data_IF_104389243030
#
_entry.id   IF_104389243030
#
_cell.length_a   1.000
_cell.length_b   1.000
_cell.length_c   1.000
_cell.angle_alpha   90.00
_cell.angle_beta   90.00
_cell.angle_gamma   90.00
#
_symmetry.space_group_name_H-M   'P 1'
#
loop_
_entity.id
_entity.type
_entity.pdbx_description
1 polymer ?
#
# COMPACT_ATOMS: atom_id res chain seq x y z
N UNK A 1 37.31 1.63 -1.59
CA UNK A 1 36.49 2.35 -2.13
C UNK A 1 35.40 1.67 -3.22
N UNK A 2 34.26 1.49 -3.19
CA UNK A 2 33.29 0.33 -3.48
C UNK A 2 32.74 1.46 -5.03
N UNK A 3 32.45 0.69 -5.91
CA UNK A 3 31.74 0.60 -7.10
C UNK A 3 30.23 1.19 -6.86
N UNK A 4 29.95 0.60 -5.82
CA UNK A 4 28.31 1.28 -5.34
C UNK A 4 28.24 1.18 -3.79
N UNK A 5 27.42 1.87 -3.02
CA UNK A 5 26.80 1.71 -2.01
C UNK A 5 25.37 1.76 -2.09
N UNK A 6 24.98 1.00 -1.47
CA UNK A 6 23.40 0.77 -1.04
C UNK A 6 22.76 0.80 0.33
N UNK A 7 22.08 1.96 0.64
CA UNK A 7 21.49 2.09 2.06
C UNK A 7 20.14 1.62 2.10
N UNK A 8 19.86 0.48 2.66
CA UNK A 8 18.91 0.15 3.36
C UNK A 8 18.23 -1.58 2.95
N UNK A 9 18.60 -2.65 3.76
CA UNK A 9 18.16 -3.58 3.22
C UNK A 9 16.70 -3.95 3.16
N UNK A 10 15.82 -3.54 2.40
CA UNK A 10 14.44 -3.81 1.91
C UNK A 10 14.30 -3.68 0.91
N UNK A 11 13.40 -4.38 -0.21
CA UNK A 11 12.99 -5.44 -1.43
C UNK A 11 13.89 -4.36 -1.87
N UNK A 12 13.76 -2.77 -2.00
CA UNK A 12 14.42 -2.39 -3.27
C UNK A 12 15.65 -2.13 -3.02
N UNK A 13 16.38 -1.76 -2.02
CA UNK A 13 17.63 -2.14 -1.86
C UNK A 13 18.45 -3.35 -1.86
N UNK A 14 17.63 -4.70 -1.95
CA UNK A 14 17.96 -6.46 -1.66
C UNK A 14 17.97 -6.12 -3.55
N UNK A 15 16.75 -5.60 -4.20
CA UNK A 15 17.00 -5.98 -5.91
C UNK A 15 18.04 -4.50 -5.79
N UNK A 16 18.17 -3.78 -5.43
CA UNK A 16 19.05 -3.20 -6.24
C UNK A 16 20.59 -2.90 -6.32
N UNK A 17 21.08 -3.89 -4.89
CA UNK A 17 21.70 -4.76 -4.76
C UNK A 17 22.36 -6.04 -5.85
N UNK A 18 21.46 -6.90 -6.26
CA UNK A 18 21.39 -7.67 -7.19
C UNK A 18 21.99 -6.84 -8.37
N UNK A 19 20.96 -5.93 -9.04
CA UNK A 19 21.25 -5.37 -10.27
C UNK A 19 22.87 -4.84 -10.27
N UNK A 20 23.13 -3.83 -9.03
CA UNK A 20 24.24 -3.26 -9.38
C UNK A 20 25.90 -4.23 -9.01
N UNK A 21 25.19 -5.57 -8.79
CA UNK A 21 26.31 -6.66 -8.27
C UNK A 21 26.57 -7.38 -9.60
N UNK A 22 25.64 -7.42 -10.48
CA UNK A 22 25.78 -8.08 -11.94
C UNK A 22 26.29 -7.42 -12.83
N UNK A 23 26.89 -5.72 -12.46
CA UNK A 23 27.73 -4.92 -12.97
C UNK A 23 28.70 -4.30 -12.51
N UNK A 24 29.43 -4.83 -11.52
CA UNK A 24 30.42 -4.67 -10.77
C UNK A 24 30.55 -5.20 -9.84
N UNK A 25 31.49 -5.98 -9.26
CA UNK A 25 32.14 -6.85 -7.86
C UNK A 25 32.15 -5.67 -6.94
N UNK A 26 31.71 -5.00 -6.73
CA UNK A 26 32.81 -3.72 -5.41
C UNK A 26 31.26 -3.27 -5.04
N UNK A 27 30.15 -4.01 -4.52
CA UNK A 27 29.04 -3.52 -4.22
C UNK A 27 29.13 -3.59 -2.98
N UNK A 28 28.51 -2.44 -1.92
CA UNK A 28 28.27 -2.72 -0.38
C UNK A 28 26.68 -2.01 -0.18
N UNK A 29 26.20 -3.55 0.72
CA UNK A 29 24.88 -2.87 1.23
C UNK A 29 24.89 -2.85 2.83
N UNK A 30 24.49 -1.44 3.10
CA UNK A 30 24.57 -1.14 4.46
C UNK A 30 22.80 -1.08 4.97
N UNK A 31 22.63 -2.10 6.19
CA UNK A 31 21.63 -1.88 7.26
C UNK A 31 21.53 -1.86 8.80
N UNK A 32 20.35 -0.71 8.93
CA UNK A 32 20.40 -0.40 10.53
C UNK A 32 20.60 -1.62 11.56
N UNK A 33 19.21 -2.25 11.43
CA UNK A 33 18.87 -3.15 11.98
C UNK A 33 19.67 -4.73 11.84
N UNK A 34 19.51 -6.04 12.54
CA UNK A 34 19.73 -7.09 12.28
C UNK A 34 18.78 -7.90 11.11
N UNK A 35 18.87 -8.62 10.31
CA UNK A 35 18.09 -9.17 9.13
C UNK A 35 17.68 -8.48 8.18
N UNK A 36 17.79 -8.85 7.01
CA UNK A 36 17.62 -8.11 6.06
C UNK A 36 16.01 -8.06 5.29
N UNK A 37 15.52 -7.59 5.25
CA UNK A 37 14.11 -7.70 4.33
C UNK A 37 12.92 -7.87 5.64
N UNK A 38 13.15 -7.37 6.58
CA UNK A 38 12.11 -6.90 7.76
C UNK A 38 10.86 -7.06 7.10
N UNK A 39 10.76 -6.08 6.74
CA UNK A 39 9.30 -5.37 6.62
C UNK A 39 8.55 -6.36 5.63
N UNK A 40 9.43 -7.08 4.59
CA UNK A 40 9.01 -8.24 3.38
C UNK A 40 8.26 -9.04 3.87
N UNK A 41 9.25 -9.55 5.19
CA UNK A 41 8.86 -10.60 5.56
C UNK A 41 7.73 -10.65 6.47
N UNK A 42 7.08 -9.85 6.96
CA UNK A 42 5.58 -8.97 7.49
C UNK A 42 4.43 -8.93 6.46
N UNK A 43 5.00 -9.32 4.97
CA UNK A 43 3.93 -8.48 4.05
C UNK A 43 3.10 -9.13 4.08
N UNK A 44 1.55 -9.15 3.68
CA UNK A 44 0.83 -9.71 3.34
C UNK A 44 0.22 -11.27 4.45
N UNK A 45 0.35 -10.68 5.94
CA UNK A 45 0.53 -11.42 6.92
C UNK A 45 1.21 -12.99 6.84
N UNK A 46 2.80 -12.57 6.54
CA UNK A 46 3.92 -13.09 6.29
C UNK A 46 4.12 -14.34 5.33
N UNK A 47 2.79 -14.00 3.93
CA UNK A 47 2.81 -14.76 2.95
C UNK A 47 3.51 -13.94 1.74
N UNK A 48 4.00 -12.76 1.75
CA UNK A 48 4.47 -11.81 0.43
C UNK A 48 3.69 -11.96 -0.47
N UNK A 49 2.50 -10.53 -0.79
CA UNK A 49 2.58 -10.41 -2.69
C UNK A 49 3.70 -9.59 -2.93
N UNK A 50 4.05 -10.90 -3.75
CA UNK A 50 5.53 -10.87 -4.49
C UNK A 50 5.61 -9.89 -5.76
N UNK A 51 4.52 -9.75 -6.55
CA UNK A 51 4.19 -8.87 -6.99
C UNK A 51 2.58 -9.43 -7.89
N UNK A 52 2.15 -8.70 -8.88
CA UNK A 52 0.77 -8.65 -9.72
C UNK A 52 0.62 -9.31 -10.66
N UNK A 53 0.25 -9.73 -10.87
CA UNK A 53 0.13 -10.33 -12.92
C UNK A 53 -0.70 -9.61 -13.76
N UNK A 54 -1.24 -8.68 -13.18
CA UNK A 54 -2.37 -7.46 -14.26
C UNK A 54 -0.98 -7.09 -14.98
N UNK A 55 -1.55 -6.70 -16.14
CA UNK A 55 -1.51 -6.07 -17.29
C UNK A 55 -0.26 -4.62 -16.56
N UNK A 56 0.90 -4.65 -16.97
CA UNK A 56 1.65 -3.51 -16.32
C UNK A 56 0.87 -1.56 -16.00
N UNK A 57 0.03 -1.39 -17.35
CA UNK A 57 -0.58 -0.33 -17.24
C UNK A 57 -2.15 -0.19 -16.33
N UNK A 58 -2.15 -1.81 -16.04
CA UNK A 58 -3.54 -1.37 -14.93
C UNK A 58 -2.99 -1.79 -13.40
N UNK A 59 -1.55 -1.90 -13.16
CA UNK A 59 -0.69 -2.29 -12.46
C UNK A 59 -0.67 -1.03 -12.04
N UNK A 60 -0.08 0.33 -12.44
CA UNK A 60 0.02 1.44 -12.91
C UNK A 60 -1.42 2.24 -12.41
N UNK A 61 -2.34 2.39 -12.85
CA UNK A 61 -3.66 2.56 -12.27
C UNK A 61 -4.23 2.20 -10.24
N UNK A 62 -3.74 1.30 -10.36
CA UNK A 62 -3.43 0.63 -8.64
C UNK A 62 -2.37 1.34 -7.71
N UNK A 63 -1.29 2.39 -8.88
CA UNK A 63 -1.07 3.13 -8.07
C UNK A 63 -1.03 4.71 -8.03
N UNK A 64 -2.20 5.06 -7.06
CA UNK A 64 -2.69 6.31 -6.66
C UNK A 64 -1.96 7.52 -6.78
N UNK A 65 -0.61 7.00 -5.77
CA UNK A 65 0.31 7.80 -5.29
C UNK A 65 1.93 7.71 -6.65
N UNK A 66 1.35 9.13 -8.11
CA UNK A 66 2.38 9.49 -8.95
C UNK A 66 2.71 8.04 -10.05
N UNK A 67 2.35 7.30 -9.37
CA UNK A 67 2.25 5.63 -10.68
C UNK A 67 2.51 6.06 -11.90
N UNK A 68 2.69 6.81 -12.97
CA UNK A 68 2.45 7.15 -13.74
C UNK A 68 4.26 7.14 -14.06
N UNK A 69 5.18 7.39 -13.11
CA UNK A 69 6.13 7.37 -13.28
C UNK A 69 6.83 6.12 -13.58
N UNK A 70 6.20 5.15 -13.11
CA UNK A 70 6.68 3.81 -13.04
C UNK A 70 6.83 3.38 -14.53
N UNK A 71 6.01 3.65 -15.51
CA UNK A 71 5.61 3.50 -16.79
C UNK A 71 7.63 3.15 -17.49
N UNK A 72 8.25 3.84 -17.30
CA UNK A 72 9.98 3.94 -17.42
C UNK A 72 10.66 3.27 -16.76
N UNK A 73 10.50 2.85 -15.55
CA UNK A 73 11.08 1.59 -14.88
C UNK A 73 10.54 0.48 -15.65
N UNK A 74 9.30 0.46 -15.70
CA UNK A 74 8.35 -0.54 -16.33
C UNK A 74 9.08 -1.67 -17.22
N UNK A 75 9.61 -0.41 -18.41
CA UNK A 75 10.16 -1.00 -19.80
C UNK A 75 11.27 -1.41 -19.43
N UNK A 76 11.86 -1.46 -18.40
CA UNK A 76 13.43 -1.88 -18.51
C UNK A 76 13.58 -3.65 -17.66
N UNK A 77 12.42 -3.02 -16.21
CA UNK A 77 12.20 -4.48 -15.41
C UNK A 77 10.62 -4.00 -14.95
N UNK A 78 9.73 -5.75 -15.72
CA UNK A 78 8.29 -5.25 -15.14
C UNK A 78 8.01 -6.39 -14.47
N UNK A 79 6.64 -6.55 -14.03
CA UNK A 79 6.20 -7.40 -12.79
C UNK A 79 6.27 -9.20 -13.14
N UNK A 80 6.53 -9.29 -14.73
CA UNK A 80 7.07 -10.69 -15.45
C UNK A 80 8.26 -11.05 -15.23
N UNK A 81 9.21 -9.74 -15.44
CA UNK A 81 10.59 -10.36 -15.20
C UNK A 81 10.79 -10.27 -13.45
N UNK A 82 9.88 -9.80 -13.03
CA UNK A 82 9.59 -10.04 -11.18
C UNK A 82 9.74 -11.63 -11.35
N UNK A 83 8.58 -11.82 -12.07
CA UNK A 83 7.84 -13.47 -11.53
C UNK A 83 9.43 -14.32 -12.18
N UNK A 84 9.46 -13.73 -13.39
CA UNK A 84 10.79 -15.31 -13.78
C UNK A 84 11.95 -14.89 -13.11
N UNK A 85 12.36 -14.08 -12.35
CA UNK A 85 13.73 -13.52 -11.32
C UNK A 85 13.32 -14.46 -10.08
N UNK A 86 12.29 -15.01 -8.91
CA UNK A 86 11.52 -15.91 -8.51
C UNK A 86 11.82 -16.89 -8.90
N UNK A 87 11.13 -17.22 -9.90
CA UNK A 87 10.98 -18.82 -10.34
C UNK A 87 11.88 -19.54 -10.98
N UNK A 88 13.15 -19.11 -11.82
CA UNK A 88 14.37 -19.02 -11.92
C UNK A 88 15.54 -19.83 -10.80
N UNK A 89 14.84 -18.94 -9.59
CA UNK A 89 15.72 -19.10 -8.52
C UNK A 89 15.26 -20.11 -7.42
N UNK A 90 14.07 -20.46 -7.97
CA UNK A 90 13.57 -22.13 -7.37
C UNK A 90 12.36 -21.59 -6.37
N UNK A 91 12.02 -20.15 -6.69
CA UNK A 91 10.69 -20.03 -5.98
C UNK A 91 9.44 -19.84 -6.40
N UNK A 92 8.47 -21.08 -6.37
CA UNK A 92 7.55 -21.39 -7.55
C UNK A 92 6.50 -19.99 -6.74
N UNK A 93 5.76 -19.14 -7.50
CA UNK A 93 4.84 -18.49 -7.89
C UNK A 93 3.29 -19.17 -8.27
N UNK A 94 2.23 -18.58 -7.22
CA UNK A 94 1.01 -18.57 -7.13
C UNK A 94 0.27 -17.66 -7.74
N UNK A 95 -0.65 -17.36 -8.49
CA UNK A 95 -1.74 -16.27 -8.48
C UNK A 95 -3.16 -16.87 -7.90
N UNK A 96 -3.65 -15.83 -7.15
CA UNK A 96 -4.56 -15.76 -6.47
C UNK A 96 -5.77 -14.62 -6.81
N UNK A 97 -6.62 -14.75 -6.23
CA UNK A 97 -7.59 -13.16 -6.34
C UNK A 97 -7.00 -11.71 -6.78
N UNK A 98 -8.16 -11.17 -7.78
CA UNK A 98 -6.54 -9.64 -8.16
C UNK A 98 -5.12 -10.05 -8.89
N UNK A 99 -5.27 -11.40 -9.47
CA UNK A 99 -3.62 -11.26 -9.76
C UNK A 99 -2.68 -11.29 -9.09
N UNK A 100 -3.02 -11.31 -7.53
CA UNK A 100 -2.29 -11.81 -6.49
C UNK A 100 -1.07 -12.48 -6.91
N UNK A 101 0.54 -12.39 -6.90
CA UNK A 101 1.16 -13.21 -7.31
C UNK A 101 1.79 -13.60 -5.44
N UNK A 102 1.88 -14.82 -4.89
CA UNK A 102 2.52 -15.14 -3.87
C UNK A 102 3.06 -16.32 -4.27
N UNK A 103 4.22 -16.40 -3.33
CA UNK A 103 5.04 -18.26 -3.54
C UNK A 103 3.49 -19.02 -2.87
N UNK A 104 4.19 -20.18 -3.87
CA UNK A 104 2.99 -21.72 -3.24
C UNK A 104 3.49 -21.75 -1.96
N UNK A 105 4.54 -21.79 -1.50
CA UNK A 105 4.95 -21.93 0.55
C UNK A 105 4.06 -21.29 1.22
N UNK A 106 3.33 -19.90 0.46
CA UNK A 106 2.77 -18.61 1.58
C UNK A 106 3.75 -18.51 2.76
N UNK A 107 5.41 -18.39 2.28
CA UNK A 107 6.17 -18.05 3.14
C UNK A 107 6.80 -16.55 2.79
N UNK A 108 6.53 -15.62 3.42
CA UNK A 108 7.52 -14.42 2.95
C UNK A 108 9.20 -14.62 3.14
N UNK A 109 9.63 -15.36 3.49
CA UNK A 109 11.02 -15.79 3.96
C UNK A 109 11.36 -16.24 2.83
N UNK A 110 10.96 -17.13 2.23
CA UNK A 110 11.68 -17.40 0.69
C UNK A 110 11.54 -16.67 -0.23
N UNK A 111 11.12 -15.36 -0.47
CA UNK A 111 11.47 -14.77 -1.01
C UNK A 111 12.38 -13.39 -0.91
N UNK A 112 12.35 -13.32 0.78
CA UNK A 112 13.70 -12.42 1.28
C UNK A 112 14.77 -13.50 1.32
N UNK A 113 15.06 -14.98 1.31
CA UNK A 113 16.09 -15.73 1.22
C UNK A 113 16.37 -15.64 0.36
N UNK A 114 15.91 -15.71 -0.73
CA UNK A 114 16.02 -15.72 -2.64
C UNK A 114 16.70 -14.83 -2.53
N UNK A 115 16.63 -13.24 -2.55
CA UNK A 115 17.43 -11.88 -2.88
C UNK A 115 18.09 -12.34 -1.92
N UNK A 116 19.01 -12.49 -0.81
CA UNK A 116 19.65 -12.53 -0.25
C UNK A 116 20.73 -13.24 -0.57
N UNK A 117 20.31 -14.46 -0.39
CA UNK A 117 21.09 -15.51 -1.43
C UNK A 117 22.00 -15.26 -2.63
N UNK A 118 20.89 -14.62 -3.23
CA UNK A 118 21.66 -13.79 -4.59
C UNK A 118 22.84 -13.16 -4.74
N UNK A 119 22.15 -12.18 -4.02
CA UNK A 119 23.40 -11.28 -3.24
C UNK A 119 24.81 -12.05 -2.65
N UNK A 120 24.68 -12.91 -2.01
CA UNK A 120 25.49 -13.45 -1.52
C UNK A 120 26.88 -14.22 -2.28
N UNK A 121 25.95 -14.64 -3.03
CA UNK A 121 26.61 -15.45 -4.22
C UNK A 121 27.25 -14.80 -5.15
N UNK A 122 26.78 -13.39 -5.20
CA UNK A 122 27.40 -12.20 -5.93
C UNK A 122 28.35 -11.37 -5.20
N UNK A 123 28.81 -11.97 -4.21
CA UNK A 123 29.72 -11.49 -3.36
C UNK A 123 29.99 -10.21 -2.87
N UNK A 124 28.28 -9.49 -3.02
CA UNK A 124 27.77 -8.50 -2.02
C UNK A 124 28.31 -8.37 -1.16
N UNK A 125 29.35 -7.41 -0.65
CA UNK A 125 29.38 -6.89 0.67
C UNK A 125 27.99 -6.33 2.00
N UNK A 126 27.92 -7.15 2.88
CA UNK A 126 26.79 -6.50 3.39
C UNK A 126 27.07 -6.39 4.92
N UNK A 127 26.91 -4.69 5.37
CA UNK A 127 26.76 -5.00 6.53
C UNK A 127 25.89 -4.36 7.42
N UNK A 128 25.34 -5.50 8.78
CA UNK A 128 23.86 -5.37 9.67
C UNK A 128 24.47 -4.57 10.62
N UNK A 129 23.30 -4.39 11.45
CA UNK A 129 23.08 -3.35 12.79
C UNK A 129 24.33 -2.24 12.78
N UNK A 130 24.36 -1.94 11.55
CA UNK A 130 25.36 -0.28 11.39
C UNK A 130 24.51 0.23 10.40
N UNK A 131 24.19 1.53 11.40
CA UNK A 131 23.30 2.85 10.89
C UNK A 131 24.25 4.35 10.12
N UNK A 132 23.63 3.92 9.03
CA UNK A 132 24.37 5.67 8.60
C UNK A 132 23.49 7.06 9.19
N UNK A 133 24.59 7.98 9.48
CA UNK A 133 24.42 9.11 9.94
C UNK A 133 24.45 10.19 9.17
N UNK A 134 25.18 10.37 8.31
CA UNK A 134 25.50 11.43 7.16
C UNK A 134 25.77 10.76 5.81
N UNK A 135 26.09 11.46 5.03
CA UNK A 135 26.35 11.29 3.59
C UNK A 135 26.70 12.83 3.05
N UNK A 136 28.01 12.51 2.55
CA UNK A 136 28.92 13.39 1.80
C UNK A 136 29.03 13.39 0.38
N UNK A 137 29.14 14.56 -0.13
CA UNK A 137 29.18 14.72 -1.63
C UNK A 137 30.72 15.04 -1.84
N UNK A 138 31.56 14.47 -2.40
CA UNK A 138 33.37 14.81 -2.20
C UNK A 138 32.99 15.86 -3.49
N UNK A 139 34.48 16.21 -3.37
CA UNK A 139 34.71 17.57 -4.53
C UNK A 139 35.22 16.67 -6.09
N UNK A 140 35.77 15.41 -5.87
CA UNK A 140 35.67 14.61 -7.29
C UNK A 140 34.11 13.39 -7.62
N UNK A 141 32.90 14.64 -6.69
CA UNK A 141 32.08 13.91 -6.95
C UNK A 141 31.52 12.31 -6.54
N UNK A 142 32.43 11.97 -6.17
CA UNK A 142 32.59 10.42 -5.09
C UNK A 142 31.31 10.70 -3.67
N UNK A 143 31.34 9.80 -3.24
CA UNK A 143 30.70 9.82 -1.55
C UNK A 143 31.23 9.09 -0.92
N UNK A 144 31.05 9.71 0.51
CA UNK A 144 31.31 9.24 1.64
C UNK A 144 30.50 8.75 2.59
N UNK A 145 29.69 7.97 3.00
CA UNK A 145 28.82 7.29 3.62
C UNK A 145 29.37 7.06 5.12
N UNK A 146 29.10 8.11 5.92
CA UNK A 146 29.19 7.63 8.07
C UNK A 146 28.24 7.04 8.31
N UNK A 147 28.92 5.94 9.02
CA UNK A 147 28.00 5.29 9.89
C UNK A 147 28.67 5.70 11.47
N UNK A 148 27.93 5.08 12.42
CA UNK A 148 28.34 5.47 13.97
C UNK A 148 29.94 5.08 13.92
N UNK A 149 30.51 4.15 13.43
CA UNK A 149 31.77 3.75 14.01
C UNK A 149 32.82 3.54 12.47
N UNK A 150 32.23 3.80 11.30
CA UNK A 150 32.64 3.41 9.67
C UNK A 150 32.42 4.72 9.04
N UNK A 151 33.38 4.94 8.29
CA UNK A 151 33.17 5.45 6.88
C UNK A 151 33.40 4.62 5.99
N UNK A 152 32.70 4.99 4.84
CA UNK A 152 32.80 4.16 3.54
C UNK A 152 32.68 5.25 2.12
N UNK A 153 33.74 4.82 0.97
CA UNK A 153 33.48 5.77 -0.12
C UNK A 153 33.15 5.24 -1.42
N UNK A 154 32.02 5.66 -2.29
CA UNK A 154 31.75 5.02 -3.30
C UNK A 154 31.43 6.19 -4.49
N UNK A 155 32.08 5.39 -5.56
CA UNK A 155 31.58 5.98 -7.60
C UNK A 155 29.81 6.36 -7.22
N UNK A 156 28.71 5.52 -6.86
CA UNK A 156 27.52 5.91 -6.85
C UNK A 156 27.13 5.35 -5.62
N UNK A 157 25.57 5.69 -5.36
CA UNK A 157 24.86 5.81 -4.15
C UNK A 157 23.77 5.65 -4.57
N UNK A 158 22.78 4.75 -3.92
CA UNK A 158 21.59 3.99 -3.66
C UNK A 158 20.98 4.34 -2.68
N UNK A 159 20.04 5.31 -2.16
CA UNK A 159 19.24 5.47 -0.80
C UNK A 159 17.60 4.40 -1.17
N UNK A 160 17.64 3.44 -0.30
CA UNK A 160 16.52 2.70 -0.53
C UNK A 160 16.04 2.13 1.07
N UNK A 161 15.77 3.25 1.50
CA UNK A 161 15.91 2.86 3.44
C UNK A 161 14.04 3.20 3.51
N UNK A 162 13.38 3.02 2.30
CA UNK A 162 12.16 3.00 2.48
C UNK A 162 11.16 4.02 3.37
N UNK A 163 9.95 4.15 3.63
CA UNK A 163 9.41 5.36 4.57
C UNK A 163 9.43 5.55 5.78
N UNK A 164 8.23 5.47 6.32
CA UNK A 164 7.64 5.72 7.93
C UNK A 164 6.56 5.18 8.98
N UNK A 165 5.94 3.55 7.64
CA UNK A 165 5.31 3.29 8.24
C UNK A 165 5.69 1.70 8.85
N UNK A 166 5.08 1.18 9.46
CA UNK A 166 5.98 0.35 10.35
C UNK A 166 7.13 0.20 10.94
N UNK A 167 7.36 1.01 11.74
CA UNK A 167 8.93 1.83 12.15
C UNK A 167 9.95 0.75 13.09
N UNK A 168 9.49 0.18 13.10
CA UNK A 168 9.38 -1.28 14.42
C UNK A 168 10.79 -2.48 12.96
N UNK A 169 9.97 -2.21 11.76
CA UNK A 169 10.86 -2.73 10.66
C UNK A 169 12.31 -2.58 10.63
N UNK A 170 12.45 -0.95 10.30
CA UNK A 170 13.79 -0.12 10.13
C UNK A 170 13.45 1.10 9.30
N UNK A 171 11.89 1.10 8.99
CA UNK A 171 11.77 2.40 8.35
C UNK A 171 11.19 3.74 9.39
N UNK A 172 12.21 4.27 9.83
CA UNK A 172 12.25 5.14 10.43
C UNK A 172 12.02 6.69 9.46
N UNK A 173 12.28 6.77 8.49
CA UNK A 173 12.61 7.69 7.37
C UNK A 173 13.58 8.62 7.25
N UNK A 174 14.60 8.03 7.99
CA UNK A 174 16.16 8.29 7.62
C UNK A 174 16.83 8.81 6.19
N UNK A 175 15.77 8.56 5.72
CA UNK A 175 16.23 8.63 3.95
C UNK A 175 15.64 10.06 2.87
N UNK A 176 14.79 10.27 4.16
CA UNK A 176 14.30 11.56 3.84
C UNK A 176 15.02 12.86 4.78
N UNK A 177 15.94 12.50 5.15
CA UNK A 177 16.71 13.75 6.08
C UNK A 177 18.00 13.44 5.24
N UNK A 178 18.65 12.22 4.31
CA UNK A 178 19.57 12.19 3.50
C UNK A 178 19.45 13.15 2.60
N UNK A 179 18.17 12.61 1.90
CA UNK A 179 17.62 13.15 0.24
C UNK A 179 17.89 14.73 0.65
N UNK A 180 17.18 14.98 1.88
CA UNK A 180 17.01 16.81 2.13
C UNK A 180 18.57 17.63 2.34
N UNK A 181 19.36 16.91 3.18
CA UNK A 181 20.43 17.36 2.98
C UNK A 181 21.03 17.68 2.00
N UNK A 182 20.96 16.63 0.86
CA UNK A 182 21.32 16.37 -0.62
C UNK A 182 20.45 17.63 -1.49
N UNK A 183 19.51 18.45 -0.74
CA UNK A 183 19.08 19.37 -1.23
C UNK A 183 17.51 18.78 -2.59
N UNK A 184 17.10 17.29 -1.68
CA UNK A 184 16.10 17.35 -2.44
C UNK A 184 14.67 17.65 -1.55
N UNK A 185 13.66 18.13 -2.24
CA UNK A 185 12.28 18.17 -1.74
C UNK A 185 12.03 17.05 -1.58
N UNK A 186 11.10 17.07 -0.06
CA UNK A 186 10.20 16.04 0.26
C UNK A 186 8.58 16.67 0.59
N UNK A 187 8.01 15.99 -0.01
CA UNK A 187 6.44 15.91 -0.24
C UNK A 187 6.08 15.77 0.78
N UNK A 188 4.80 16.57 1.57
CA UNK A 188 4.31 16.08 2.93
C UNK A 188 4.00 14.76 3.04
N UNK A 189 4.65 13.81 4.06
CA UNK A 189 4.06 12.63 4.33
C UNK A 189 2.72 12.36 5.19
N UNK A 190 1.80 11.40 4.32
CA UNK A 190 0.79 11.06 5.25
C UNK A 190 0.46 9.66 5.77
N UNK A 191 -0.35 8.99 5.93
CA UNK A 191 -0.83 7.62 6.20
C UNK A 191 -1.71 7.35 5.06
N UNK A 192 -1.26 5.71 4.44
CA UNK A 192 -2.40 5.29 3.42
C UNK A 192 -2.05 4.13 3.19
N UNK A 193 -3.16 3.32 3.17
CA UNK A 193 -3.79 1.84 3.60
C UNK A 193 -3.46 1.28 4.71
N UNK A 194 -4.45 2.31 5.51
CA UNK A 194 -4.32 2.44 6.77
C UNK A 194 -6.02 2.83 7.19
N UNK A 195 -6.57 1.57 8.66
CA UNK A 195 -7.88 1.83 9.15
C UNK A 195 -7.90 3.37 9.27
N UNK A 196 -9.30 3.73 9.30
CA UNK A 196 -10.35 4.67 9.04
C UNK A 196 -10.50 4.55 10.22
N UNK A 197 -10.39 6.02 10.98
CA UNK A 197 -11.60 6.14 12.52
C UNK A 197 -12.59 6.89 12.32
N UNK A 198 -13.87 6.54 13.31
CA UNK A 198 -14.88 6.83 13.22
C UNK A 198 -15.46 7.28 15.04
N UNK A 199 -15.95 8.55 15.10
CA UNK A 199 -16.61 8.77 16.46
C UNK A 199 -18.12 8.89 16.67
N UNK A 200 -18.59 7.93 15.48
CA UNK A 200 -20.18 7.51 15.40
C UNK A 200 -20.71 6.65 16.21
N UNK A 201 -21.93 6.85 17.27
CA UNK A 201 -22.38 6.36 18.32
C UNK A 201 -22.48 4.82 17.70
N UNK A 202 -22.69 4.47 17.32
CA UNK A 202 -22.53 2.66 16.61
C UNK A 202 -21.14 1.94 16.56
N UNK A 203 -20.38 2.85 16.30
CA UNK A 203 -18.67 2.45 16.55
C UNK A 203 -18.37 2.48 18.27
N UNK A 204 -18.59 3.55 18.65
CA UNK A 204 -18.77 3.96 20.24
C UNK A 204 -19.33 2.89 21.09
N UNK A 205 -20.39 2.53 20.62
CA UNK A 205 -21.11 1.19 21.83
C UNK A 205 -20.35 0.14 21.33
N UNK A 206 -19.79 -0.31 19.93
CA UNK A 206 -19.25 -1.63 19.53
C UNK A 206 -20.35 -2.92 18.42
N UNK A 207 -21.18 -1.55 18.43
CA UNK A 207 -22.65 -2.64 17.80
C UNK A 207 -22.19 -3.52 16.71
N UNK A 208 -21.14 -2.94 16.03
CA UNK A 208 -20.96 -4.00 14.98
C UNK A 208 -19.44 -4.36 14.77
N UNK A 209 -18.65 -4.24 15.61
CA UNK A 209 -17.61 -4.68 16.35
C UNK A 209 -17.03 -5.91 15.80
N UNK A 210 -16.14 -6.18 14.99
CA UNK A 210 -15.74 -7.66 14.46
C UNK A 210 -16.77 -8.20 13.48
N UNK A 211 -17.48 -6.93 12.58
CA UNK A 211 -18.51 -7.36 11.52
C UNK A 211 -17.55 -7.08 10.78
N UNK A 212 -17.68 -8.78 9.40
CA UNK A 212 -17.17 -8.00 7.85
C UNK A 212 -17.97 -8.04 7.40
N UNK A 213 -18.48 -7.20 6.26
CA UNK A 213 -19.04 -6.99 5.21
C UNK A 213 -18.32 -7.45 3.94
N UNK A 214 -18.95 -8.23 3.44
CA UNK A 214 -18.22 -9.06 1.91
C UNK A 214 -18.78 -8.37 0.51
N UNK A 215 -17.66 -7.93 0.20
CA UNK A 215 -17.73 -7.37 -1.50
C UNK A 215 -18.73 -6.25 -1.58
N UNK A 216 -18.82 -5.45 -0.83
CA UNK A 216 -19.73 -4.19 -0.39
C UNK A 216 -18.47 -3.01 -1.17
N UNK A 217 -19.24 -1.69 -1.39
CA UNK A 217 -18.93 -0.62 -2.19
C UNK A 217 -18.76 0.54 -0.88
N UNK A 218 -17.47 1.00 -0.42
CA UNK A 218 -17.36 1.80 0.41
C UNK A 218 -17.03 3.52 -0.57
N UNK A 219 -17.50 3.93 -0.54
CA UNK A 219 -17.67 5.24 -0.99
C UNK A 219 -16.80 6.76 -0.12
N UNK A 220 -15.71 7.70 -0.13
CA UNK A 220 -15.45 8.65 0.19
C UNK A 220 -16.11 10.13 -0.33
N UNK A 221 -17.08 10.45 0.65
CA UNK A 221 -17.68 11.76 0.34
C UNK A 221 -17.12 12.86 -0.16
N UNK A 222 -17.62 14.23 -1.44
CA UNK A 222 -16.95 15.56 -1.15
C UNK A 222 -18.38 16.04 -0.54
N UNK A 223 -17.89 17.43 -0.31
CA UNK A 223 -19.06 18.19 0.52
C UNK A 223 -20.48 18.52 -0.23
N UNK A 224 -19.89 17.84 -1.35
CA UNK A 224 -21.56 18.13 -2.13
C UNK A 224 -22.27 16.88 -1.95
N UNK A 225 -22.24 15.77 -1.49
CA UNK A 225 -22.68 14.38 -1.71
C UNK A 225 -21.88 13.34 -2.35
N UNK A 226 -21.14 13.94 -3.41
CA UNK A 226 -20.30 13.66 -5.13
C UNK A 226 -19.80 12.55 -4.25
N UNK A 227 -19.65 11.17 -4.62
CA UNK A 227 -18.46 10.29 -4.67
C UNK A 227 -16.88 10.95 -5.03
N UNK A 228 -16.48 11.05 -4.61
CA UNK A 228 -14.39 11.49 -4.68
C UNK A 228 -14.31 9.63 -5.44
N UNK A 229 -13.82 8.53 -5.03
CA UNK A 229 -13.85 7.90 -5.09
C UNK A 229 -14.21 6.57 -4.66
N UNK A 230 -14.52 5.35 -5.00
CA UNK A 230 -15.26 4.42 -4.42
C UNK A 230 -14.43 2.73 -4.49
N UNK A 231 -14.54 1.74 -3.69
CA UNK A 231 -13.84 0.25 -3.48
C UNK A 231 -14.88 -0.67 -3.33
N UNK A 232 -14.90 -1.39 -4.09
CA UNK A 232 -15.80 -2.54 -4.14
C UNK A 232 -15.12 -3.38 -3.83
N UNK A 233 -15.44 -4.07 -2.54
CA UNK A 233 -14.39 -5.27 -1.32
C UNK A 233 -14.51 -5.67 -0.15
N UNK A 234 -13.93 -6.43 0.46
CA UNK A 234 -14.74 -6.61 1.94
C UNK A 234 -13.79 -5.74 3.02
N UNK A 235 -15.29 -5.45 3.55
CA UNK A 235 -14.65 -4.35 4.87
C UNK A 235 -15.39 -4.56 5.96
N UNK A 236 -14.11 -4.24 7.10
CA UNK A 236 -14.48 -4.85 8.56
C UNK A 236 -14.59 -3.57 9.14
N UNK A 237 -16.07 -4.18 10.33
CA UNK A 237 -16.06 -2.67 11.61
C UNK A 237 -15.21 -3.10 12.54
N UNK A 238 -14.81 -2.48 13.06
CA UNK A 238 -13.68 -2.39 14.36
C UNK A 238 -14.28 -1.24 15.65
N UNK A 239 -13.39 -1.41 16.95
CA UNK A 239 -13.81 -0.89 18.00
C UNK A 239 -13.56 0.87 17.39
N UNK A 240 -12.33 0.79 16.90
CA UNK A 240 -11.98 2.69 16.59
C UNK A 240 -12.93 2.80 15.26
N UNK A 241 -13.22 2.11 14.00
CA UNK A 241 -14.14 2.45 13.24
C UNK A 241 -13.95 1.28 12.01
N UNK A 242 -13.12 1.55 11.04
CA UNK A 242 -13.61 0.57 9.53
C UNK A 242 -12.03 0.26 9.53
N UNK A 243 -11.84 -0.97 8.90
CA UNK A 243 -10.72 -1.99 8.27
C UNK A 243 -11.27 -2.54 7.12
N UNK A 244 -10.53 -3.25 6.45
CA UNK A 244 -10.17 -4.20 5.43
C UNK A 244 -9.82 -3.59 4.04
N UNK A 245 -10.08 -4.41 3.45
CA UNK A 245 -9.43 -3.67 1.57
C UNK A 245 -9.98 -2.58 1.24
N UNK A 246 -11.64 -2.37 1.44
CA UNK A 246 -12.03 -0.99 1.09
C UNK A 246 -11.47 -0.07 1.57
N UNK A 247 -11.93 -0.46 2.90
CA UNK A 247 -11.30 0.78 3.87
C UNK A 247 -9.79 1.33 3.74
N UNK A 248 -8.81 0.53 3.75
CA UNK A 248 -7.36 0.87 3.78
C UNK A 248 -7.61 1.53 2.36
N UNK A 249 -7.92 0.90 0.97
CA UNK A 249 -7.70 1.69 -0.10
C UNK A 249 -8.75 3.23 0.13
N UNK A 250 -9.65 3.65 0.45
CA UNK A 250 -10.83 4.70 0.92
C UNK A 250 -9.30 5.49 1.62
N UNK A 251 -8.61 4.81 2.53
CA UNK A 251 -7.99 5.90 3.59
C UNK A 251 -7.34 7.00 3.16
N UNK A 252 -6.27 7.07 2.08
CA UNK A 252 -5.61 7.88 1.30
C UNK A 252 -6.31 9.24 1.10
N UNK A 253 -7.75 9.09 0.53
CA UNK A 253 -8.88 10.24 -0.30
C UNK A 253 -9.44 10.98 0.87
N UNK A 254 -9.73 10.26 1.96
CA UNK A 254 -10.46 10.57 3.60
C UNK A 254 -9.27 11.92 3.82
N UNK A 255 -7.68 11.51 4.11
CA UNK A 255 -6.89 12.22 4.50
C UNK A 255 -6.84 13.51 3.31
N UNK A 256 -6.63 13.37 2.12
CA UNK A 256 -7.05 13.97 0.80
C UNK A 256 -8.26 14.73 1.51
N UNK A 257 -9.15 14.63 1.33
CA UNK A 257 -10.53 15.47 1.34
C UNK A 257 -10.47 16.21 3.27
N UNK A 258 -10.14 15.70 3.91
CA UNK A 258 -9.79 16.38 4.92
C UNK A 258 -9.61 17.62 4.89
N UNK A 259 -8.49 17.52 3.85
CA UNK A 259 -7.53 18.92 3.45
C UNK A 259 -8.19 19.92 2.48
N UNK A 260 -9.19 19.45 1.83
CA UNK A 260 -9.74 19.70 0.48
C UNK A 260 -10.63 20.77 1.04
N UNK A 261 -11.47 19.92 2.09
CA UNK A 261 -12.88 20.55 2.82
C UNK A 261 -12.15 21.60 3.73
N UNK A 262 -11.18 20.82 4.38
CA UNK A 262 -10.67 22.36 5.57
C UNK A 262 -11.76 21.50 6.86
N UNK A 263 -12.22 20.57 7.13
CA UNK A 263 -12.99 19.45 8.12
C UNK A 263 -12.07 18.37 9.03
N UNK A 264 -12.46 18.27 10.01
CA UNK A 264 -11.78 16.97 10.62
C UNK A 264 -13.19 16.00 10.15
N UNK A 265 -13.93 15.85 9.72
CA UNK A 265 -15.07 15.32 9.37
C UNK A 265 -15.46 14.83 7.70
N UNK A 266 -15.49 13.61 7.34
CA UNK A 266 -15.99 13.51 6.26
C UNK A 266 -16.61 12.36 5.94
N UNK A 267 -17.74 12.29 5.10
CA UNK A 267 -18.83 11.25 5.18
C UNK A 267 -18.24 10.60 4.14
N UNK A 268 -18.41 9.34 4.59
CA UNK A 268 -18.40 7.65 3.69
C UNK A 268 -19.97 7.41 3.36
N UNK A 269 -19.80 6.75 2.33
CA UNK A 269 -20.95 5.98 2.07
C UNK A 269 -20.72 4.20 1.96
N UNK A 270 -21.39 3.37 2.30
CA UNK A 270 -21.71 1.64 2.14
C UNK A 270 -22.79 1.09 0.78
N UNK A 271 -22.48 1.05 0.09
CA UNK A 271 -23.52 0.48 -0.58
C UNK A 271 -23.45 -1.01 -0.45
N UNK A 272 -24.41 -1.81 0.09
CA UNK A 272 -24.28 -3.28 0.69
C UNK A 272 -24.65 -3.97 -0.07
N UNK A 273 -25.15 -3.97 -1.30
CA UNK A 273 -25.20 -4.98 -2.86
C UNK A 273 -24.98 -3.86 -4.11
N UNK A 274 -23.47 -3.50 -4.30
CA UNK A 274 -23.27 -3.07 -5.00
C UNK A 274 -23.86 -3.19 -6.78
N UNK A 275 -23.89 -5.10 -6.91
CA UNK A 275 -24.35 -5.43 -8.43
C UNK A 275 -25.72 -5.47 -8.49
N UNK A 276 -26.42 -4.82 -7.38
CA UNK A 276 -28.47 -4.54 -7.50
C UNK A 276 -28.23 -3.12 -7.60
N UNK A 277 -29.23 -2.76 -8.49
CA UNK A 277 -29.37 -1.37 -8.37
C UNK A 277 -30.76 -1.64 -7.18
N UNK A 278 -31.23 0.11 -6.90
CA UNK A 278 -32.41 -0.13 -6.10
C UNK A 278 -33.56 -0.75 -6.02
N UNK A 279 -34.06 -0.64 -7.39
CA UNK A 279 -35.38 -1.58 -8.38
C UNK A 279 -35.29 -2.91 -7.94
N UNK A 280 -33.72 -3.33 -8.50
CA UNK A 280 -33.81 -4.83 -8.61
C UNK A 280 -33.40 -5.45 -7.02
N UNK A 281 -32.93 -4.50 -6.16
CA UNK A 281 -32.78 -4.95 -4.34
C UNK A 281 -33.79 -4.89 -4.11
N UNK A 282 -34.91 -3.53 -4.11
CA UNK A 282 -36.56 -3.58 -3.68
C UNK A 282 -37.50 -5.10 -3.97
N UNK A 283 -37.35 -5.36 -5.62
CA UNK A 283 -37.82 -6.72 -5.98
C UNK A 283 -37.56 -7.95 -5.26
N UNK A 284 -36.19 -7.83 -4.96
CA UNK A 284 -35.71 -9.14 -4.20
C UNK A 284 -35.95 -9.10 -2.84
N UNK A 285 -36.13 -8.28 -2.24
CA UNK A 285 -36.52 -7.97 -0.42
C UNK A 285 -37.87 -8.13 -0.66
N UNK A 286 -38.87 -7.88 -1.65
CA UNK A 286 -40.02 -7.60 -1.72
C UNK A 286 -40.56 -9.15 -2.02
N UNK A 287 -39.83 -10.28 -3.17
CA UNK A 287 -39.99 -11.91 -3.05
C UNK A 287 -39.77 -12.45 -1.60
N UNK A 288 -38.65 -12.19 -0.90
CA UNK A 288 -38.45 -12.51 0.32
C UNK A 288 -39.75 -12.14 1.40
N UNK A 289 -40.26 -11.10 1.47
CA UNK A 289 -41.11 -10.78 2.38
C UNK A 289 -42.78 -11.20 1.74
N UNK A 290 -42.97 -11.87 0.74
CA UNK A 290 -44.02 -12.38 -0.05
C UNK A 290 -44.07 -13.58 0.40
N UNK A 291 -42.99 -14.12 0.48
CA UNK A 291 -43.31 -15.60 0.47
C UNK A 291 -43.25 -16.49 1.66
N UNK A 292 -43.14 -15.33 2.64
CA UNK A 292 -43.08 -15.33 4.36
C UNK A 292 -44.05 -14.08 4.81
N UNK A 293 -45.12 -13.32 4.45
CA UNK A 293 -45.91 -12.88 4.68
C UNK A 293 -46.22 -12.74 6.35
N UNK A 294 -46.53 -13.86 7.21
CA UNK A 294 -46.73 -13.68 8.91
C UNK A 294 -45.38 -14.03 9.50
N UNK A 295 -43.93 -14.27 8.76
CA UNK A 295 -43.01 -14.14 9.88
C UNK A 295 -42.50 -12.56 10.14
N UNK A 296 -41.86 -12.77 11.32
CA UNK A 296 -41.29 -10.73 11.45
C UNK A 296 -40.14 -10.74 10.20
N UNK A 297 -40.00 -10.01 9.96
CA UNK A 297 -38.87 -9.01 8.86
C UNK A 297 -37.53 -9.69 9.07
N UNK A 298 -37.26 -9.85 10.70
CA UNK A 298 -35.69 -9.89 10.73
C UNK A 298 -35.84 -11.78 10.15
N UNK A 299 -36.86 -12.62 10.66
CA UNK A 299 -36.76 -13.79 10.61
C UNK A 299 -36.86 -14.43 8.58
N UNK A 300 -38.02 -13.38 7.73
CA UNK A 300 -37.72 -13.11 6.39
C UNK A 300 -36.56 -12.54 5.49
N UNK A 301 -36.25 -11.73 6.33
CA UNK A 301 -34.68 -11.50 5.17
C UNK A 301 -33.62 -11.74 5.88
N UNK A 302 -33.69 -12.96 7.15
CA UNK A 302 -32.24 -13.58 7.13
C UNK A 302 -31.90 -14.45 6.12
N UNK A 303 -30.23 -14.27 6.15
CA UNK A 303 -29.69 -14.90 5.15
C UNK A 303 -29.38 -14.08 3.76
N UNK A 304 -29.94 -12.89 3.62
CA UNK A 304 -29.75 -11.59 2.60
C UNK A 304 -27.96 -10.83 3.18
N UNK A 305 -27.98 -10.79 4.62
CA UNK A 305 -26.67 -10.06 4.36
C UNK A 305 -26.31 -10.66 6.10
N UNK A 306 -25.51 -10.56 6.72
CA UNK A 306 -25.25 -10.36 7.97
C UNK A 306 -25.86 -9.96 9.60
N UNK A 307 -26.62 -11.03 10.03
CA UNK A 307 -27.59 -10.49 11.16
C UNK A 307 -27.74 -9.00 11.79
N UNK A 308 -26.46 -9.16 12.35
CA UNK A 308 -26.14 -7.76 12.88
C UNK A 308 -26.39 -6.70 12.27
N UNK A 309 -26.29 -6.46 10.67
CA UNK A 309 -26.28 -5.53 10.33
C UNK A 309 -27.15 -4.89 9.75
N UNK A 310 -28.17 -6.60 9.34
CA UNK A 310 -29.64 -5.95 9.12
C UNK A 310 -30.30 -5.38 10.31
N UNK A 311 -30.42 -6.10 11.35
CA UNK A 311 -30.97 -5.21 12.43
C UNK A 311 -30.44 -4.19 12.61
N UNK A 312 -29.14 -3.62 11.98
CA UNK A 312 -28.81 -2.27 12.51
C UNK A 312 -29.49 -1.37 11.47
N UNK A 313 -29.98 -1.93 10.17
CA UNK A 313 -30.49 -1.39 9.12
C UNK A 313 -31.84 -1.01 9.21
N UNK A 314 -32.10 -2.31 9.80
CA UNK A 314 -34.01 -1.80 10.22
C UNK A 314 -34.09 -0.48 10.95
N UNK A 315 -33.04 -0.71 12.22
CA UNK A 315 -33.20 0.28 13.19
C UNK A 315 -32.90 1.77 12.60
N UNK A 316 -32.15 1.95 11.90
CA UNK A 316 -31.74 3.38 11.17
C UNK A 316 -32.83 3.37 9.87
N UNK A 317 -33.64 3.04 9.68
CA UNK A 317 -34.74 2.38 8.70
C UNK A 317 -35.73 3.27 9.58
N UNK A 318 -36.02 2.83 10.99
CA UNK A 318 -37.06 2.89 11.79
C UNK A 318 -38.06 1.83 11.71
N UNK A 319 -37.47 0.80 11.26
CA UNK A 319 -38.61 -0.09 11.69
C UNK A 319 -37.65 -1.60 12.83
N UNK A 320 -39.02 -1.87 13.48
CA UNK A 320 -39.40 -2.59 14.45
C UNK A 320 -39.04 -4.10 13.48
N UNK A 321 -38.01 -4.87 14.52
CA UNK A 321 -37.28 -6.25 14.11
C UNK A 321 -38.26 -7.23 13.93
N UNK A 322 -39.36 -6.50 15.13
CA UNK A 322 -40.51 -7.73 15.47
C UNK A 322 -41.94 -7.20 14.24
N UNK A 323 -41.47 -6.38 13.70
CA UNK A 323 -42.84 -6.30 12.21
C UNK A 323 -42.76 -7.33 11.53
N UNK A 324 -44.11 -7.63 11.20
CA UNK A 324 -44.50 -9.04 10.26
C UNK A 324 -44.43 -8.36 9.22
N UNK A 325 -44.04 -9.46 7.90
CA UNK A 325 -43.52 -9.04 6.08
C UNK A 325 -44.77 -8.26 6.15
N UNK A 326 -46.00 -8.65 6.17
CA UNK A 326 -47.29 -8.14 5.53
C UNK A 326 -47.43 -6.40 6.58
N UNK A 327 -47.36 -6.07 6.97
CA UNK A 327 -47.38 -4.90 7.73
C UNK A 327 -46.06 -4.08 7.62
N UNK A 328 -45.23 -4.49 7.14
CA UNK A 328 -43.56 -3.49 5.63
C UNK A 328 -44.99 -2.54 5.09
N UNK A 329 -44.75 -1.28 5.97
CA UNK A 329 -45.26 0.10 4.46
C UNK A 329 -44.59 -0.21 2.75
N UNK A 330 -45.13 0.33 2.06
CA UNK A 330 -44.16 0.74 0.41
C UNK A 330 -42.47 1.74 1.17
N UNK A 331 -43.46 2.54 1.96
CA UNK A 331 -42.25 3.65 1.85
C UNK A 331 -40.77 3.03 3.02
N UNK A 332 -41.46 2.14 4.10
CA UNK A 332 -40.53 1.83 5.13
C UNK A 332 -39.58 0.58 4.49
N UNK A 333 -40.25 0.26 3.33
CA UNK A 333 -39.72 -0.74 2.43
C UNK A 333 -38.48 0.21 1.77
N UNK A 334 -38.51 1.11 0.97
CA UNK A 334 -37.83 2.18 0.59
C UNK A 334 -36.81 2.80 1.29
N UNK A 335 -37.01 2.96 2.15
CA UNK A 335 -35.80 3.38 3.42
C UNK A 335 -35.01 2.55 3.90
N UNK A 336 -35.73 1.03 3.42
CA UNK A 336 -34.71 0.23 4.13
C UNK A 336 -33.31 -0.54 2.60
N UNK A 337 -34.06 -0.02 1.56
CA UNK A 337 -33.86 -0.29 0.32
C UNK A 337 -32.13 0.77 0.36
N UNK A 338 -32.74 1.67 0.23
CA UNK A 338 -31.94 2.92 0.44
C UNK A 338 -31.13 3.40 1.81
N UNK A 339 -31.36 2.70 3.00
CA UNK A 339 -30.34 2.65 4.02
C UNK A 339 -29.17 1.47 3.55
N UNK A 340 -29.21 0.21 2.62
CA UNK A 340 -28.61 -0.69 2.19
C UNK A 340 -27.87 -0.34 0.94
N UNK A 341 -28.50 0.67 0.03
CA UNK A 341 -27.54 1.34 -1.05
C UNK A 341 -26.48 2.39 -0.34
N UNK A 342 -26.83 2.90 0.28
CA UNK A 342 -26.48 4.23 0.62
C UNK A 342 -26.21 4.75 1.97
N UNK A 343 -25.66 3.65 2.58
CA UNK A 343 -25.94 4.36 4.54
C UNK A 343 -24.68 5.30 4.73
N UNK A 344 -24.99 6.25 4.70
CA UNK A 344 -23.99 7.73 5.16
C UNK A 344 -23.70 7.87 6.60
N UNK A 345 -22.35 7.72 6.85
CA UNK A 345 -21.72 7.57 8.05
C UNK A 345 -20.32 9.03 8.09
N UNK A 346 -20.06 9.35 9.19
CA UNK A 346 -18.65 10.20 9.27
C UNK A 346 -17.79 9.65 9.55
N UNK A 347 -16.48 9.74 9.23
CA UNK A 347 -15.09 9.35 10.09
C UNK A 347 -14.43 10.73 9.96
N UNK A 348 -13.48 10.61 11.24
CA UNK A 348 -12.45 11.57 11.56
C UNK A 348 -11.16 11.50 11.13
N UNK A 349 -10.76 10.23 10.31
CA UNK A 349 -9.25 10.50 10.12
C UNK A 349 -8.85 9.33 9.95
N UNK A 350 -7.55 8.90 10.10
CA UNK A 350 -6.85 7.63 9.82
C UNK A 350 -6.02 7.61 11.56
N UNK A 351 -5.81 5.92 11.61
CA UNK A 351 -4.71 5.32 12.16
C UNK A 351 -3.21 6.73 12.33
N UNK A 352 -2.68 6.65 12.70
CA UNK A 352 -1.78 7.37 12.67
C UNK A 352 -0.39 6.73 11.54
N UNK A 353 0.63 7.36 11.21
CA UNK A 353 1.44 7.15 9.87
C UNK A 353 2.39 5.78 10.25
N UNK A 354 2.60 5.40 11.91
CA UNK A 354 3.42 4.06 11.94
C UNK A 354 2.55 2.87 12.37
N UNK A 355 1.03 3.40 11.88
CA UNK A 355 0.44 2.10 12.06
C UNK A 355 0.03 1.78 10.56
N UNK A 356 0.17 2.76 9.50
CA UNK A 356 0.16 2.36 8.08
C UNK A 356 0.93 1.20 7.43
N UNK A 357 0.43 0.80 6.69
CA UNK A 357 1.45 -0.28 5.74
C UNK A 357 2.05 0.22 4.65
N UNK A 358 1.67 1.98 4.34
CA UNK A 358 2.24 2.35 3.00
C UNK A 358 2.62 3.70 3.33
N UNK A 359 3.60 4.69 3.44
CA UNK A 359 3.90 5.91 3.71
C UNK A 359 3.52 6.96 2.34
N UNK A 360 2.76 7.70 2.27
CA UNK A 360 2.18 8.92 1.03
C UNK A 360 2.95 9.95 1.07
N UNK A 361 3.16 10.62 -0.35
CA UNK A 361 4.80 11.07 0.31
C UNK A 361 6.12 10.73 -0.10
N UNK A 362 6.84 11.65 0.19
CA UNK A 362 8.68 11.24 -0.29
C UNK A 362 9.24 12.16 -1.04
N UNK A 363 10.16 11.95 -1.08
CA UNK A 363 11.23 12.21 -2.78
C UNK A 363 10.82 12.62 -3.65
N UNK A 364 10.49 14.48 -4.09
CA UNK A 364 9.86 14.83 -5.20
C UNK A 364 10.49 13.90 -6.32
N UNK A 365 9.51 13.79 -7.22
CA UNK A 365 9.81 12.65 -8.58
C UNK A 365 10.29 13.50 -9.84
N UNK A 366 10.25 15.27 -9.41
CA UNK A 366 10.42 15.84 -10.30
C UNK A 366 11.85 15.92 -10.35
N UNK A 367 12.44 16.09 -9.34
CA UNK A 367 13.90 15.82 -9.26
C UNK A 367 15.01 14.34 -9.31
N UNK A 368 14.00 13.35 -10.05
CA UNK A 368 14.35 12.08 -10.24
C UNK A 368 14.23 11.83 -11.55
N UNK A 369 15.56 11.29 -12.39
CA UNK A 369 15.22 10.71 -13.74
C UNK A 369 14.76 9.20 -13.94
N UNK A 370 13.10 9.00 -14.80
CA UNK A 370 12.61 8.17 -14.34
C UNK A 370 13.87 6.91 -15.23
N UNK A 371 14.32 6.75 -16.16
CA UNK A 371 15.07 6.09 -16.87
C UNK A 371 16.08 5.33 -16.00
N UNK A 372 16.45 5.91 -15.33
CA UNK A 372 17.80 5.71 -14.45
C UNK A 372 17.84 5.53 -12.89
N UNK A 373 16.48 6.12 -12.63
CA UNK A 373 16.42 6.63 -11.12
C UNK A 373 17.58 7.28 -10.12
N UNK A 374 18.23 7.99 -11.26
CA UNK A 374 19.46 8.67 -10.90
C UNK A 374 18.97 10.06 -10.25
N UNK A 375 18.95 11.04 -9.78
CA UNK A 375 18.69 12.16 -9.00
C UNK A 375 19.06 12.94 -10.29
N UNK A 376 18.52 14.29 -10.34
CA UNK A 376 18.72 15.42 -11.20
C UNK A 376 19.50 16.67 -10.55
N UNK A 377 19.60 16.37 -9.37
CA UNK A 377 20.20 17.31 -8.79
C UNK A 377 21.92 17.07 -8.08
N UNK A 378 21.68 15.46 -7.99
CA UNK A 378 23.46 15.35 -7.28
C UNK A 378 23.56 13.77 -8.11
N UNK A 379 24.83 13.95 -9.39
CA UNK A 379 25.20 12.88 -9.96
C UNK A 379 25.66 12.04 -9.33
N UNK A 380 25.37 10.88 -9.86
CA UNK A 380 25.70 9.71 -9.20
C UNK A 380 24.78 9.00 -7.63
N UNK A 381 23.53 9.96 -7.69
CA UNK A 381 23.12 9.69 -6.32
C UNK A 381 21.64 9.02 -7.22
N UNK A 382 20.84 7.84 -6.14
CA UNK A 382 20.08 7.35 -7.17
C UNK A 382 19.37 6.84 -5.93
N UNK A 383 17.99 6.95 -5.72
CA UNK A 383 16.89 6.60 -5.06
C UNK A 383 15.51 6.15 -5.47
N UNK A 384 15.47 5.02 -4.72
CA UNK A 384 14.28 3.49 -5.44
C UNK A 384 13.36 3.46 -4.09
N UNK A 385 12.42 2.33 -4.06
CA UNK A 385 11.51 2.11 -2.92
C UNK A 385 10.60 3.18 -2.62
N UNK A 386 9.75 3.06 -1.22
CA UNK A 386 8.68 3.60 -0.42
C UNK A 386 9.91 4.99 0.00
N UNK A 387 11.12 5.70 -0.33
CA UNK A 387 11.40 6.48 -0.06
C UNK A 387 11.00 7.83 -1.14
N UNK A 388 10.87 7.41 -2.27
CA UNK A 388 9.98 8.17 -3.14
C UNK A 388 8.93 8.29 -3.10
N UNK A 389 8.16 9.50 -3.39
CA UNK A 389 6.84 9.83 -3.67
C UNK A 389 5.90 8.96 -4.08
N UNK A 390 5.59 7.62 -4.48
CA UNK A 390 5.37 6.54 -4.91
C UNK A 390 4.53 5.88 -4.12
N UNK A 391 3.25 5.72 -3.72
CA UNK A 391 2.17 4.81 -3.30
C UNK A 391 1.08 4.31 -4.28
N UNK A 392 1.08 2.75 -3.50
CA UNK A 392 0.07 2.34 -4.51
C UNK A 392 -0.90 1.56 -3.46
N UNK A 393 -1.75 1.12 -3.81
CA UNK A 393 -2.89 0.16 -2.81
C UNK A 393 -2.08 -1.29 -2.47
N UNK A 394 -2.68 -1.96 -1.34
CA UNK A 394 -2.47 -3.27 -1.05
C UNK A 394 -2.91 -4.12 -2.21
N UNK A 395 -1.96 -5.64 -2.43
CA UNK A 395 -2.32 -6.68 -3.26
C UNK A 395 -0.86 -6.84 -4.11
N UNK A 396 0.15 -6.43 -3.69
CA UNK A 396 1.62 -6.55 -4.53
C UNK A 396 2.18 -5.18 -4.93
N UNK A 397 1.51 -3.97 -5.15
CA UNK A 397 1.75 -3.06 -6.28
C UNK A 397 2.91 -2.26 -5.55
N UNK A 398 2.71 -2.03 -4.01
CA UNK A 398 4.05 -1.43 -3.74
C UNK A 398 5.34 -2.20 -3.67
N UNK A 399 5.31 -3.51 -3.27
CA UNK A 399 6.66 -4.33 -3.66
C UNK A 399 6.84 -4.27 -5.00
N UNK A 400 5.90 -4.49 -5.83
CA UNK A 400 6.44 -4.31 -7.40
C UNK A 400 7.18 -3.05 -7.74
N UNK A 401 6.30 -1.70 -7.45
CA UNK A 401 7.15 -0.47 -7.63
C UNK A 401 8.46 -0.65 -6.75
N UNK A 402 9.22 -1.57 -5.71
CA UNK A 402 10.11 -1.20 -4.53
C UNK A 402 11.17 -2.21 -5.39
N UNK A 403 10.73 -3.59 -6.43
CA UNK A 403 11.63 -4.35 -7.04
C UNK A 403 11.80 -3.30 -8.50
N UNK A 404 11.11 -3.12 -9.01
CA UNK A 404 11.39 -2.36 -10.61
C UNK A 404 12.36 -1.54 -10.51
N UNK A 405 11.82 -0.26 -9.00
CA UNK A 405 12.90 0.58 -9.15
C UNK A 405 14.34 0.23 -8.56
N UNK A 406 14.14 -0.76 -7.51
CA UNK A 406 15.74 -0.98 -7.40
C UNK A 406 15.99 -1.71 -7.75
N UNK A 407 15.55 -2.66 -9.14
CA UNK A 407 16.26 -3.34 -10.41
C UNK A 407 17.22 -1.78 -11.23
N UNK A 408 16.09 -1.16 -11.55
CA UNK A 408 16.77 -0.07 -12.38
C UNK A 408 17.98 1.13 -11.57
N UNK A 409 17.75 1.04 -10.18
CA UNK A 409 18.36 1.72 -9.46
C UNK A 409 20.03 1.20 -9.74
N UNK A 410 20.09 0.00 -9.39
CA UNK A 410 21.28 -0.86 -9.21
C UNK A 410 21.66 -0.59 -10.22
N UNK A 411 21.06 -1.02 -11.50
CA UNK A 411 21.93 -1.74 -12.70
C UNK A 411 22.50 0.05 -13.44
N UNK A 412 21.62 1.15 -13.51
CA UNK A 412 22.80 2.52 -13.68
C UNK A 412 23.37 2.70 -12.70
N UNK A 413 23.66 2.30 -11.15
CA UNK A 413 24.42 2.99 -10.65
C UNK A 413 25.69 1.99 -10.17
N UNK A 414 25.68 0.28 -10.33
CA UNK A 414 26.61 -0.68 -10.74
C UNK A 414 27.53 0.08 -12.18
N UNK A 415 27.09 0.35 -12.84
CA UNK A 415 27.72 1.02 -14.26
C UNK A 415 27.97 2.81 -14.40
N UNK A 416 27.66 3.51 -13.02
CA UNK A 416 27.99 4.72 -12.97
C UNK A 416 29.53 4.90 -12.77
N UNK A 417 29.67 5.71 -14.20
CA UNK A 417 31.22 6.30 -14.14
C UNK A 417 31.32 8.50 -14.11
N UNK A 418 31.90 8.60 -13.88
CA UNK A 418 31.79 9.97 -14.52
C UNK A 418 31.98 10.78 -15.62
N UNK A 419 33.29 9.60 -16.36
CA UNK A 419 33.89 9.89 -17.21
C UNK A 419 32.83 9.44 -18.50
N UNK A 420 31.20 9.48 -18.39
CA UNK A 420 30.68 8.64 -18.81
C UNK A 420 29.58 9.52 -19.28
N UNK A 421 29.85 11.23 -18.78
CA UNK A 421 29.05 12.19 -18.56
C UNK A 421 29.06 13.41 -19.37
N UNK A 422 30.48 13.27 -19.68
CA UNK A 422 30.67 14.47 -21.23
C UNK A 422 30.35 13.49 -22.53
#
# INVERSE_FOLDING_TARGET
MYQTIIIGGGPSGLMAAVAASEQSSSVLLIEKKKGLGRKLKISGGGRCNVTNRLPYAEIIKNIPGNGKFLYSPFSIFDNESIIDFFESRGVKLKEEDHGRMLPVSNKAQDVVDTLVTTIERQHVTIKEEEAVSRIEVNTDQTFTVHTQNNSYESHSLVIATGGTSVPQTGSTGDGYKFAQDLGHTITELFPTEVPITSAEPFIKSNRLKGLSLKDVELSVLKKNGKKRISHQMDMLFTHFGISGPAALRCSQFVYKEQKNQKTQHISMAIDAFPELNHEQLKQHITSLLSDTPDKIIKNSLHGLIEERYLLFMLEQAGIDENTTSHHLSNQQLNDLVNMFKGFVFKVNGTLPIDKAFVTGGGVSLKEIQPKTMMSKLVPGLFLCGEVLDIHGYTGGYNITSALVTGHVAGLYAGHYSHASME
#
